data_IF_169359657033
#
_entry.id   IF_169359657033
#
_cell.length_a   1.000
_cell.length_b   1.000
_cell.length_c   1.000
_cell.angle_alpha   90.00
_cell.angle_beta   90.00
_cell.angle_gamma   90.00
#
_symmetry.space_group_name_H-M   'P 1'
#
loop_
_entity.id
_entity.type
_entity.pdbx_description
1 polymer ?
#
# COMPACT_ATOMS: atom_id res chain seq x y z
N UNK A 1 33.81 22.13 57.48
CA UNK A 1 34.12 22.34 55.83
C UNK A 1 34.45 21.39 55.73
N UNK A 2 33.69 20.30 54.67
CA UNK A 2 34.56 18.96 53.79
C UNK A 2 33.36 17.98 53.53
N UNK A 3 32.05 18.46 53.43
CA UNK A 3 31.17 17.35 52.92
C UNK A 3 31.35 16.40 51.67
N UNK A 4 31.87 15.02 51.71
CA UNK A 4 31.78 13.88 50.95
C UNK A 4 30.34 14.47 49.98
N UNK A 5 30.56 13.99 48.82
CA UNK A 5 29.88 13.89 47.68
C UNK A 5 29.65 12.71 47.20
N UNK A 6 28.35 12.45 47.65
CA UNK A 6 27.70 10.63 47.26
C UNK A 6 27.08 10.81 45.77
N UNK A 7 28.31 10.45 44.58
CA UNK A 7 27.72 9.89 43.39
C UNK A 7 26.33 9.19 43.25
N UNK A 8 25.25 9.11 43.46
CA UNK A 8 24.10 8.28 42.70
C UNK A 8 24.69 8.05 41.15
N UNK A 9 25.02 7.10 40.44
CA UNK A 9 24.54 6.54 39.40
C UNK A 9 23.39 6.13 38.80
N UNK A 10 22.60 7.11 38.26
CA UNK A 10 21.41 6.30 38.11
C UNK A 10 22.05 5.55 36.14
N UNK A 11 21.61 4.28 36.79
CA UNK A 11 21.18 3.54 35.66
C UNK A 11 20.14 3.85 34.88
N UNK A 12 20.39 4.30 33.65
CA UNK A 12 19.49 4.37 32.48
C UNK A 12 18.57 3.30 32.38
N UNK A 13 17.88 2.48 32.67
CA UNK A 13 16.80 1.12 32.00
C UNK A 13 16.49 1.20 30.75
N UNK A 14 17.79 1.22 29.64
CA UNK A 14 17.34 1.12 28.11
C UNK A 14 15.95 -0.24 28.23
N UNK A 15 15.04 0.17 28.19
CA UNK A 15 13.86 -0.53 28.00
C UNK A 15 13.77 -1.27 26.42
N UNK A 16 14.41 -2.83 26.30
CA UNK A 16 14.37 -3.41 25.30
C UNK A 16 13.26 -3.41 24.68
N UNK A 17 12.73 -2.57 24.48
CA UNK A 17 10.97 -3.19 23.55
C UNK A 17 11.80 -4.69 22.70
N UNK A 18 10.98 -5.55 22.71
CA UNK A 18 11.33 -6.96 22.48
C UNK A 18 10.19 -6.63 20.86
N UNK A 19 11.31 -6.02 20.05
CA UNK A 19 10.59 -6.14 18.41
C UNK A 19 11.40 -7.37 17.35
N UNK A 20 10.06 -7.80 17.03
CA UNK A 20 10.44 -9.04 15.68
C UNK A 20 10.44 -8.13 14.19
N UNK A 21 11.27 -8.89 13.15
CA UNK A 21 11.04 -8.18 12.31
C UNK A 21 11.37 -9.36 11.33
N UNK A 22 10.69 -9.44 10.17
CA UNK A 22 10.52 -10.00 9.07
C UNK A 22 10.70 -9.28 7.75
N UNK A 23 11.56 -9.92 7.05
CA UNK A 23 11.74 -9.09 5.33
C UNK A 23 10.82 -9.89 4.15
N UNK A 24 9.77 -8.99 4.00
CA UNK A 24 8.97 -8.97 2.80
C UNK A 24 9.86 -9.06 1.45
N UNK A 25 10.69 -7.84 1.45
CA UNK A 25 11.75 -7.96 0.04
C UNK A 25 12.97 -7.49 0.67
N UNK A 26 14.04 -7.77 -0.12
CA UNK A 26 14.56 -8.26 -1.35
C UNK A 26 13.86 -9.89 -0.70
N UNK A 27 14.01 -10.78 -1.64
CA UNK A 27 13.33 -11.98 -1.80
C UNK A 27 14.48 -12.86 -2.04
N UNK A 28 14.69 -14.35 -1.98
CA UNK A 28 15.72 -14.53 -2.64
C UNK A 28 15.43 -15.05 -3.88
N UNK A 29 14.69 -14.79 -4.64
CA UNK A 29 14.15 -14.61 -6.23
C UNK A 29 14.77 -13.40 -6.61
N UNK A 30 16.02 -13.59 -7.26
CA UNK A 30 16.91 -12.65 -8.10
C UNK A 30 17.19 -12.69 -9.54
N UNK A 31 17.08 -11.70 -10.21
CA UNK A 31 17.59 -12.43 -11.50
C UNK A 31 16.86 -12.41 -12.57
N UNK A 32 15.60 -11.80 -12.77
CA UNK A 32 14.22 -12.22 -13.84
C UNK A 32 13.29 -10.59 -13.47
N UNK A 33 12.88 -10.68 -15.05
CA UNK A 33 12.03 -9.66 -14.81
C UNK A 33 10.57 -10.07 -15.45
N UNK A 34 9.65 -9.19 -14.69
CA UNK A 34 7.86 -9.10 -15.07
C UNK A 34 7.95 -8.68 -15.89
N UNK A 35 7.27 -8.41 -17.58
CA UNK A 35 6.98 -7.80 -18.22
C UNK A 35 5.39 -7.54 -18.39
N UNK A 36 4.52 -6.49 -18.59
CA UNK A 36 3.27 -6.12 -18.66
C UNK A 36 2.89 -5.24 -19.90
N UNK A 37 2.24 -6.38 -20.86
CA UNK A 37 2.10 -5.14 -22.27
C UNK A 37 0.62 -5.21 -22.49
N UNK A 38 -0.40 -4.66 -22.90
CA UNK A 38 -1.53 -4.21 -23.72
C UNK A 38 -1.48 -5.21 -24.69
N UNK A 39 -0.37 -5.69 -25.95
CA UNK A 39 -0.31 -6.54 -26.76
C UNK A 39 -0.51 -8.19 -26.07
N UNK A 40 -0.74 -8.65 -25.06
CA UNK A 40 -0.75 -10.21 -24.39
C UNK A 40 -1.38 -10.08 -23.27
N UNK A 41 -2.09 -11.00 -22.85
CA UNK A 41 -2.63 -11.43 -21.13
C UNK A 41 -1.44 -10.71 -20.13
N UNK A 42 -0.39 -10.85 -20.45
CA UNK A 42 0.91 -10.06 -19.72
C UNK A 42 0.71 -8.94 -18.47
N UNK A 43 -0.78 -7.98 -19.26
CA UNK A 43 -0.88 -6.74 -18.68
C UNK A 43 -1.57 -7.03 -17.12
N UNK A 44 -1.72 -8.52 -17.10
CA UNK A 44 -1.94 -9.31 -15.50
C UNK A 44 -0.58 -9.91 -15.29
N UNK A 45 -0.18 -9.98 -16.00
CA UNK A 45 1.12 -11.49 -15.50
C UNK A 45 1.47 -11.40 -13.87
N UNK A 46 1.41 -12.52 -13.76
CA UNK A 46 2.11 -12.58 -11.90
C UNK A 46 2.95 -13.33 -12.08
N UNK A 47 3.75 -12.73 -10.83
CA UNK A 47 5.43 -13.60 -10.48
C UNK A 47 4.96 -13.86 -8.82
N UNK A 48 5.18 -15.31 -8.21
CA UNK A 48 5.49 -15.50 -6.77
C UNK A 48 6.63 -15.51 -6.43
N UNK A 49 7.26 -14.54 -5.60
CA UNK A 49 8.62 -14.05 -5.01
C UNK A 49 8.74 -14.65 -3.63
N UNK A 50 9.54 -16.24 -4.04
CA UNK A 50 9.62 -16.53 -2.60
C UNK A 50 11.20 -15.93 -1.89
N UNK A 51 10.64 -15.94 -0.54
CA UNK A 51 11.73 -15.89 0.70
C UNK A 51 11.74 -16.91 1.67
N UNK A 52 12.69 -16.90 2.93
CA UNK A 52 12.44 -17.11 3.76
C UNK A 52 11.54 -17.44 4.90
N UNK A 53 10.31 -18.18 4.52
CA UNK A 53 8.93 -18.65 5.39
C UNK A 53 7.87 -17.30 4.86
N UNK A 54 8.31 -17.08 3.61
CA UNK A 54 7.27 -16.02 3.51
C UNK A 54 7.40 -15.69 1.51
N UNK A 55 6.14 -15.06 1.02
CA UNK A 55 6.28 -14.72 -0.26
C UNK A 55 5.49 -13.87 -0.44
N UNK A 56 5.69 -13.31 -1.57
CA UNK A 56 5.00 -11.83 -2.15
C UNK A 56 4.05 -12.61 -3.81
N UNK A 57 3.40 -11.82 -4.14
CA UNK A 57 2.63 -11.83 -5.55
C UNK A 57 3.45 -10.64 -6.26
N UNK A 58 3.90 -10.24 -7.27
CA UNK A 58 4.19 -9.37 -8.56
C UNK A 58 3.00 -9.10 -9.33
N UNK A 59 2.46 -7.71 -9.77
CA UNK A 59 1.86 -8.14 -11.14
C UNK A 59 2.41 -6.29 -11.68
N UNK A 60 2.48 -6.54 -12.99
CA UNK A 60 2.17 -4.89 -13.53
C UNK A 60 0.96 -4.22 -13.48
N UNK A 61 -0.13 -4.94 -13.37
CA UNK A 61 -1.36 -4.94 -13.30
C UNK A 61 -2.17 -3.65 -13.60
N UNK A 62 -2.13 -3.49 -15.29
CA UNK A 62 -2.45 -2.76 -16.25
C UNK A 62 -3.81 -2.93 -16.40
N UNK A 63 -4.76 -2.58 -15.11
CA UNK A 63 -6.34 -2.46 -15.30
C UNK A 63 -7.19 -1.81 -15.85
N UNK A 64 -6.87 -0.50 -16.58
CA UNK A 64 -7.87 0.49 -17.22
C UNK A 64 -6.91 0.79 -18.81
N UNK A 65 -5.80 -0.26 -19.13
CA UNK A 65 -5.52 0.00 -20.01
C UNK A 65 -6.05 -0.83 -21.30
N UNK A 66 -7.02 -0.33 -22.06
CA UNK A 66 -7.37 -0.47 -23.59
C UNK A 66 -6.44 -0.96 -24.30
N UNK A 67 -5.48 0.15 -24.97
CA UNK A 67 -4.79 -0.31 -26.18
C UNK A 67 -3.47 0.93 -25.83
N UNK A 68 -2.08 0.54 -26.05
CA UNK A 68 -1.08 1.42 -25.82
C UNK A 68 0.37 1.12 -26.79
N UNK A 69 1.36 1.90 -27.10
CA UNK A 69 2.49 0.93 -27.35
C UNK A 69 3.76 0.97 -26.05
N UNK A 70 4.75 0.39 -26.21
CA UNK A 70 5.34 -0.27 -24.92
C UNK A 70 4.75 -1.05 -24.31
N UNK A 71 5.15 -0.56 -22.77
CA UNK A 71 5.40 -1.96 -21.94
C UNK A 71 5.83 -1.13 -19.94
N UNK A 72 5.26 -1.82 -19.48
CA UNK A 72 5.52 -2.09 -17.95
C UNK A 72 6.67 -3.07 -17.53
N UNK A 73 7.66 -2.33 -17.21
CA UNK A 73 8.78 -3.66 -16.77
C UNK A 73 8.89 -3.60 -15.11
N UNK A 74 8.89 -5.04 -14.37
CA UNK A 74 9.38 -5.06 -13.25
C UNK A 74 10.31 -5.90 -13.38
N UNK A 75 11.57 -5.12 -13.16
CA UNK A 75 13.12 -6.33 -12.81
C UNK A 75 13.42 -6.56 -11.21
N UNK A 76 14.22 -7.86 -11.02
CA UNK A 76 14.00 -7.91 -9.74
C UNK A 76 15.49 -8.12 -9.81
N UNK A 77 16.67 -7.08 -9.60
CA UNK A 77 18.20 -7.00 -9.41
C UNK A 77 18.92 -5.78 -8.91
N UNK A 78 19.44 -5.73 -7.78
CA UNK A 78 18.73 -6.30 -6.46
C UNK A 78 17.62 -5.46 -5.88
N UNK A 79 17.48 -4.51 -6.37
CA UNK A 79 16.09 -3.81 -6.11
C UNK A 79 14.77 -4.59 -6.65
N UNK A 80 13.81 -3.89 -6.43
CA UNK A 80 12.49 -4.19 -7.88
C UNK A 80 12.71 -2.35 -8.34
N UNK A 81 13.11 -2.96 -9.55
CA UNK A 81 12.68 -1.66 -9.80
C UNK A 81 11.74 -1.51 -11.34
N UNK A 82 10.59 -0.89 -11.05
CA UNK A 82 9.10 -0.70 -11.87
C UNK A 82 9.90 0.37 -12.93
N UNK A 83 9.47 -0.05 -14.08
CA UNK A 83 9.63 1.04 -14.76
C UNK A 83 8.13 1.17 -16.17
N UNK A 84 7.74 2.11 -16.06
CA UNK A 84 6.39 2.36 -17.08
C UNK A 84 7.31 3.28 -18.16
N UNK A 85 6.75 2.46 -19.75
CA UNK A 85 7.89 2.48 -20.62
C UNK A 85 6.36 2.97 -21.56
N UNK A 86 5.74 3.83 -22.01
CA UNK A 86 4.17 3.60 -22.90
C UNK A 86 3.93 5.08 -23.51
N UNK A 87 3.22 4.50 -24.56
CA UNK A 87 2.88 5.71 -25.60
C UNK A 87 1.46 5.42 -26.20
N UNK A 88 0.85 6.35 -26.69
CA UNK A 88 -0.39 6.07 -27.41
C UNK A 88 -1.86 5.45 -26.33
N UNK A 89 -1.62 5.22 -25.40
CA UNK A 89 -2.30 4.98 -24.11
C UNK A 89 -3.79 5.36 -24.41
N UNK A 90 -4.48 4.31 -24.79
CA UNK A 90 -6.19 4.61 -24.61
C UNK A 90 -6.71 3.53 -22.98
N UNK A 91 -7.32 4.31 -22.63
CA UNK A 91 -8.34 3.72 -20.99
C UNK A 91 -9.34 2.91 -21.53
N UNK A 92 -9.87 1.95 -20.67
CA UNK A 92 -10.72 1.37 -20.36
C UNK A 92 -11.84 2.18 -20.51
N UNK A 93 -12.01 2.86 -19.29
CA UNK A 93 -12.61 3.85 -18.57
C UNK A 93 -12.05 4.91 -18.62
N UNK A 94 -12.44 6.18 -19.61
CA UNK A 94 -11.48 7.17 -19.31
C UNK A 94 -11.31 8.26 -18.81
N UNK A 95 -13.14 8.46 -17.64
CA UNK A 95 -13.51 8.74 -16.74
C UNK A 95 -12.81 8.43 -15.31
N UNK A 96 -11.90 7.12 -15.09
CA UNK A 96 -11.26 6.94 -14.41
C UNK A 96 -9.75 7.51 -14.80
N UNK A 97 -9.22 8.06 -13.89
CA UNK A 97 -7.77 8.58 -14.29
C UNK A 97 -6.37 7.58 -14.24
N UNK A 98 -6.51 6.88 -12.99
CA UNK A 98 -5.61 5.74 -13.25
C UNK A 98 -5.62 4.76 -14.74
N UNK A 99 -4.46 4.64 -14.74
CA UNK A 99 -4.01 3.89 -16.25
C UNK A 99 -3.64 1.88 -15.57
N UNK A 100 -3.22 1.88 -14.18
CA UNK A 100 -3.07 0.58 -13.59
C UNK A 100 -2.04 1.03 -12.43
N UNK A 101 -1.90 -0.44 -11.38
CA UNK A 101 -1.28 -0.47 -10.39
C UNK A 101 0.18 -1.33 -10.23
N UNK A 102 1.03 -1.34 -10.63
CA UNK A 102 2.04 -2.14 -10.89
C UNK A 102 2.29 -2.52 -9.20
N UNK A 103 2.56 -3.44 -8.39
CA UNK A 103 3.15 -3.78 -7.28
C UNK A 103 2.85 -5.26 -6.69
N UNK A 104 3.44 -5.16 -6.05
CA UNK A 104 3.88 -6.02 -4.77
C UNK A 104 2.66 -6.61 -4.15
N UNK A 105 2.08 -8.08 -3.61
CA UNK A 105 1.12 -7.88 -2.82
C UNK A 105 1.58 -8.90 -1.33
N UNK A 106 1.37 -9.13 -0.36
CA UNK A 106 1.15 -9.74 0.98
C UNK A 106 -0.12 -10.19 1.48
N UNK A 107 -0.39 -11.45 1.63
CA UNK A 107 -1.18 -12.35 1.98
C UNK A 107 -2.20 -12.68 1.24
N UNK A 108 -3.77 -12.85 1.24
CA UNK A 108 -4.71 -13.62 0.13
C UNK A 108 -5.75 -12.17 -0.35
N UNK A 109 -5.67 -12.86 -1.65
CA UNK A 109 -6.97 -12.02 -2.41
C UNK A 109 -7.56 -12.90 -3.72
N UNK A 110 -8.65 -13.60 -3.21
CA UNK A 110 -8.96 -14.26 -4.24
C UNK A 110 -10.11 -14.06 -5.26
N UNK A 111 -9.94 -12.58 -6.01
CA UNK A 111 -10.09 -12.14 -6.75
C UNK A 111 -8.92 -11.49 -7.62
N UNK A 112 -9.72 -10.87 -9.02
CA UNK A 112 -8.74 -10.29 -9.89
C UNK A 112 -7.65 -9.41 -9.32
N UNK A 113 -6.49 -8.55 -9.32
CA UNK A 113 -5.73 -9.91 -10.54
C UNK A 113 -5.16 -10.64 -10.01
N UNK A 114 -4.71 -10.82 -8.57
CA UNK A 114 -4.20 -11.90 -7.68
C UNK A 114 -4.99 -13.31 -7.84
N UNK A 115 -6.07 -13.66 -7.34
CA UNK A 115 -6.67 -14.82 -7.34
C UNK A 115 -6.15 -15.90 -6.94
N UNK A 116 -5.11 -15.16 -5.80
CA UNK A 116 -4.31 -16.31 -4.66
C UNK A 116 -4.19 -16.01 -3.39
N UNK A 117 -2.68 -16.68 -3.04
CA UNK A 117 -2.64 -16.27 -1.86
C UNK A 117 -1.09 -16.80 -1.20
N UNK A 118 -0.50 -15.93 -0.69
CA UNK A 118 0.80 -15.95 -0.78
C UNK A 118 1.13 -16.77 0.84
N UNK A 119 2.81 -17.53 1.16
CA UNK A 119 2.89 -17.74 2.31
C UNK A 119 3.19 -16.56 3.03
N UNK A 120 2.61 -16.91 4.48
CA UNK A 120 2.74 -15.72 4.87
C UNK A 120 3.26 -15.93 6.54
N UNK A 121 4.10 -15.33 7.31
CA UNK A 121 4.95 -15.00 8.58
C UNK A 121 3.41 -15.62 9.20
N UNK A 122 4.00 -16.30 9.87
CA UNK A 122 3.40 -17.00 11.76
C UNK A 122 3.22 -15.57 12.97
N UNK A 123 4.15 -14.63 12.16
CA UNK A 123 4.44 -13.17 13.01
C UNK A 123 3.21 -12.41 12.64
N UNK A 124 2.60 -12.55 11.38
CA UNK A 124 1.18 -12.17 10.89
C UNK A 124 1.24 -12.60 9.62
N UNK A 125 -0.04 -13.92 9.93
CA UNK A 125 -0.24 -14.34 9.25
C UNK A 125 -1.48 -14.39 8.67
N UNK A 126 -2.14 -13.26 7.28
CA UNK A 126 -3.25 -12.99 6.59
C UNK A 126 -3.62 -13.86 6.16
N UNK A 127 -4.74 -13.94 6.09
CA UNK A 127 -6.02 -12.89 6.56
C UNK A 127 -6.23 -12.73 8.26
N UNK A 128 -6.41 -11.83 8.82
CA UNK A 128 -6.48 -11.50 10.31
C UNK A 128 -7.03 -10.49 10.81
N UNK A 129 -8.18 -11.54 11.50
CA UNK A 129 -9.32 -10.32 11.86
C UNK A 129 -8.58 -8.88 12.55
N UNK A 130 -9.17 -7.81 12.08
CA UNK A 130 -8.18 -6.23 12.45
C UNK A 130 -7.92 -6.15 14.01
N UNK A 131 -8.97 -6.40 15.02
CA UNK A 131 -8.72 -6.27 16.30
C UNK A 131 -8.04 -7.14 17.02
N UNK A 132 -7.37 -8.38 16.11
CA UNK A 132 -6.53 -9.49 16.80
C UNK A 132 -4.88 -9.15 15.77
N UNK A 133 -5.03 -7.83 14.71
CA UNK A 133 -3.29 -7.53 14.57
C UNK A 133 -2.81 -7.21 15.69
N UNK A 134 -1.47 -7.91 15.17
CA UNK A 134 0.06 -7.22 16.47
C UNK A 134 -0.22 -5.55 16.11
N UNK A 135 0.17 -4.95 17.05
CA UNK A 135 0.91 -4.15 16.62
C UNK A 135 2.12 -3.91 15.65
N UNK A 136 2.27 -3.24 14.64
CA UNK A 136 3.47 -3.66 13.87
C UNK A 136 3.67 -2.00 12.84
N UNK A 137 4.59 -1.88 12.12
CA UNK A 137 5.23 -1.33 11.20
C UNK A 137 5.65 -1.81 9.90
N UNK A 138 4.55 -1.54 8.80
CA UNK A 138 5.08 -1.81 7.26
C UNK A 138 5.92 -0.59 6.81
N UNK A 139 7.04 -1.19 6.87
CA UNK A 139 8.18 -0.44 6.46
C UNK A 139 9.38 -0.66 5.25
N UNK A 140 8.77 0.49 3.67
CA UNK A 140 9.36 0.60 2.87
C UNK A 140 10.77 1.34 2.81
N UNK A 141 11.51 0.94 1.80
CA UNK A 141 12.42 1.67 1.71
C UNK A 141 12.60 1.80 -0.19
N UNK A 142 12.26 3.04 -0.05
CA UNK A 142 12.00 3.35 -1.77
C UNK A 142 12.13 4.84 -2.79
N UNK A 143 12.03 4.86 -3.70
CA UNK A 143 12.46 5.98 -4.83
C UNK A 143 11.57 6.08 -5.69
N UNK A 144 10.69 7.51 -6.35
CA UNK A 144 9.72 7.39 -7.10
C UNK A 144 10.60 8.58 -8.64
N UNK A 145 10.13 7.97 -9.44
CA UNK A 145 10.66 8.62 -10.60
C UNK A 145 9.75 9.67 -11.87
N UNK A 146 9.62 10.65 -12.43
CA UNK A 146 8.56 11.00 -13.30
C UNK A 146 9.42 11.86 -14.22
N UNK A 147 9.34 11.47 -15.24
CA UNK A 147 9.74 11.97 -16.49
C UNK A 147 8.54 12.80 -17.75
N UNK A 148 7.47 11.52 -17.87
CA UNK A 148 6.37 12.04 -18.67
C UNK A 148 5.41 11.41 -18.33
N UNK A 149 4.12 12.04 -18.12
CA UNK A 149 2.76 11.31 -16.97
C UNK A 149 2.84 11.45 -15.69
N UNK A 150 2.30 11.37 -14.88
CA UNK A 150 2.08 11.18 -13.64
C UNK A 150 1.73 10.42 -12.53
N UNK A 151 2.73 10.14 -11.39
CA UNK A 151 2.17 9.01 -10.65
C UNK A 151 1.48 9.66 -9.56
N UNK A 152 0.15 9.38 -9.55
CA UNK A 152 -0.99 9.73 -8.84
C UNK A 152 -0.71 9.34 -7.47
N UNK A 153 -0.55 8.12 -7.01
CA UNK A 153 0.63 7.72 -6.02
C UNK A 153 1.58 6.76 -5.72
N UNK A 154 1.91 6.52 -5.19
CA UNK A 154 2.83 5.40 -4.34
C UNK A 154 2.46 5.31 -3.35
N UNK A 155 1.30 4.03 -2.83
CA UNK A 155 0.96 3.79 -1.76
C UNK A 155 0.82 2.26 -1.17
N UNK A 156 -0.48 2.28 0.11
CA UNK A 156 -0.32 0.85 0.00
C UNK A 156 -1.41 0.78 -0.63
N UNK A 157 -2.29 -0.12 -0.81
CA UNK A 157 -3.74 -0.36 -1.32
C UNK A 157 -4.27 -1.78 -0.43
N UNK A 158 -4.94 -1.93 0.57
CA UNK A 158 -5.25 -2.96 1.34
C UNK A 158 -6.65 -3.13 1.33
N UNK A 159 -7.14 -4.61 1.51
CA UNK A 159 -8.40 -5.03 1.09
C UNK A 159 -9.18 -5.70 2.56
N UNK A 160 -10.60 -5.09 2.94
CA UNK A 160 -10.79 -5.71 4.35
C UNK A 160 -12.24 -6.51 3.83
N UNK A 161 -12.44 -7.87 4.14
CA UNK A 161 -13.73 -7.68 4.11
C UNK A 161 -14.17 -8.57 5.74
N UNK A 162 -15.71 -9.17 5.48
CA UNK A 162 -16.11 -9.64 6.32
C UNK A 162 -15.56 -11.08 6.05
N UNK A 163 -15.79 -11.98 5.09
CA UNK A 163 -14.85 -12.89 4.44
C UNK A 163 -14.29 -12.92 4.03
N UNK A 164 -12.80 -13.70 3.82
CA UNK A 164 -11.87 -13.70 3.54
C UNK A 164 -11.60 -14.36 2.14
N UNK A 165 -12.71 -15.61 2.06
CA UNK A 165 -12.49 -16.31 0.71
C UNK A 165 -13.71 -15.57 -0.43
N UNK A 166 -14.29 -14.48 -0.41
CA UNK A 166 -14.77 -13.64 -1.04
C UNK A 166 -14.19 -13.87 -2.78
N UNK A 167 -14.98 -13.49 -3.79
CA UNK A 167 -14.31 -13.90 -4.84
C UNK A 167 -14.38 -12.79 -6.37
N UNK A 168 -14.91 -11.91 -4.75
CA UNK A 168 -15.29 -10.78 -5.95
C UNK A 168 -15.38 -9.39 -4.48
N UNK A 169 -15.62 -8.36 -5.01
CA UNK A 169 -15.68 -6.96 -4.38
C UNK A 169 -17.13 -6.38 -4.44
N UNK A 170 -17.71 -6.11 -3.25
CA UNK A 170 -18.96 -5.37 -2.81
C UNK A 170 -19.22 -4.72 -2.12
N UNK A 171 -20.50 -4.20 -2.19
CA UNK A 171 -20.67 -3.17 -0.82
C UNK A 171 -20.57 -3.67 0.70
N UNK A 172 -19.90 -3.30 1.76
CA UNK A 172 -19.60 -3.94 2.69
C UNK A 172 -18.21 -4.41 2.82
N UNK A 173 -17.38 -4.36 1.87
CA UNK A 173 -16.28 -4.66 1.57
C UNK A 173 -15.74 -3.17 1.81
N UNK A 174 -14.08 -2.74 2.05
CA UNK A 174 -13.10 -2.02 2.06
C UNK A 174 -12.03 -1.87 2.04
N UNK A 175 -11.55 -0.81 0.88
CA UNK A 175 -10.46 -0.83 0.55
C UNK A 175 -9.74 0.83 0.91
N UNK A 176 -8.38 0.29 1.53
CA UNK A 176 -7.83 0.97 2.68
C UNK A 176 -6.38 1.61 1.65
N UNK A 177 -6.30 2.58 1.31
CA UNK A 177 -5.45 3.53 0.42
C UNK A 177 -4.71 4.18 1.61
N UNK A 178 -3.33 4.48 1.44
CA UNK A 178 -2.43 4.88 2.04
C UNK A 178 -1.48 5.31 1.43
N UNK A 179 -1.55 6.88 1.30
CA UNK A 179 -0.56 7.33 0.15
C UNK A 179 0.45 8.25 0.38
N UNK A 180 1.75 7.78 0.40
CA UNK A 180 2.93 8.16 1.08
C UNK A 180 3.29 8.94 -0.01
N UNK A 181 3.48 8.96 -1.47
CA UNK A 181 4.34 9.81 -2.53
C UNK A 181 2.49 10.02 -3.05
N UNK A 182 2.47 11.46 -3.35
CA UNK A 182 1.25 11.76 -4.21
C UNK A 182 1.32 13.01 -4.99
N UNK A 183 0.41 12.62 -6.30
CA UNK A 183 0.51 14.08 -7.37
C UNK A 183 -0.97 14.37 -7.34
N UNK A 184 -1.73 13.39 -7.10
CA UNK A 184 -3.47 13.80 -7.80
C UNK A 184 -4.17 14.50 -6.88
N UNK A 185 -4.84 15.10 -7.06
CA UNK A 185 -6.17 15.91 -6.30
C UNK A 185 -6.97 14.95 -6.39
N UNK A 186 -7.19 14.04 -4.82
CA UNK A 186 -8.17 12.92 -5.00
C UNK A 186 -9.68 13.71 -5.00
N UNK A 187 -9.48 14.54 -4.55
CA UNK A 187 -11.07 15.53 -4.92
C UNK A 187 -11.38 16.02 -6.35
N UNK A 188 -10.47 15.94 -7.53
CA UNK A 188 -10.54 16.25 -8.80
C UNK A 188 -11.29 15.19 -9.16
N UNK A 189 -12.68 15.49 -9.71
CA UNK A 189 -13.26 14.66 -11.21
C UNK A 189 -14.26 13.05 -9.98
N UNK A 190 -13.97 13.31 -8.46
CA UNK A 190 -15.17 12.60 -8.12
C UNK A 190 -16.06 13.17 -6.67
N UNK A 191 -17.18 14.02 -7.41
CA UNK A 191 -18.17 14.75 -6.60
C UNK A 191 -18.62 13.61 -5.51
N UNK A 192 -18.51 12.59 -5.45
CA UNK A 192 -19.00 11.67 -3.92
C UNK A 192 -17.40 11.27 -2.94
N UNK A 193 -16.30 11.96 -3.06
CA UNK A 193 -15.42 11.91 -2.60
C UNK A 193 -15.67 12.70 -1.27
N UNK A 194 -15.60 12.37 -0.19
CA UNK A 194 -16.00 13.02 1.30
C UNK A 194 -14.74 13.40 2.39
N UNK A 195 -14.45 14.91 2.28
CA UNK A 195 -13.31 14.90 3.08
C UNK A 195 -14.12 14.98 4.73
N UNK A 196 -13.67 13.69 5.43
CA UNK A 196 -13.57 12.94 6.65
C UNK A 196 -12.71 13.79 7.88
N UNK A 197 -11.55 14.75 7.75
CA UNK A 197 -10.66 14.79 8.40
C UNK A 197 -9.53 14.69 8.40
N UNK A 198 -8.24 14.93 9.15
CA UNK A 198 -7.41 14.13 9.72
C UNK A 198 -6.69 13.11 10.79
N UNK A 199 -6.13 12.71 10.21
CA UNK A 199 -5.52 11.35 11.20
C UNK A 199 -3.88 11.78 11.61
N UNK A 200 -3.73 11.64 13.18
CA UNK A 200 -2.15 11.77 13.59
C UNK A 200 -1.55 10.22 13.65
N UNK A 201 -0.92 9.96 12.33
CA UNK A 201 -0.19 8.62 12.31
C UNK A 201 1.35 8.64 12.56
N UNK A 202 1.93 7.98 13.79
CA UNK A 202 3.20 7.50 14.21
C UNK A 202 3.87 7.27 12.81
N UNK A 203 4.25 7.78 12.05
CA UNK A 203 5.11 7.26 10.63
C UNK A 203 6.65 7.95 11.06
N UNK A 204 6.97 6.22 10.60
CA UNK A 204 8.88 5.73 10.42
C UNK A 204 9.31 6.85 9.55
N UNK A 205 10.49 7.82 9.59
CA UNK A 205 10.76 8.08 8.43
C UNK A 205 12.32 8.55 9.01
N UNK A 206 13.15 7.18 8.24
CA UNK A 206 14.44 7.56 8.38
C UNK A 206 14.93 7.02 9.55
N UNK A 207 14.65 5.87 10.07
CA UNK A 207 14.63 5.41 11.55
C UNK A 207 14.34 6.47 12.75
N UNK A 208 13.56 7.44 12.51
CA UNK A 208 12.99 8.28 13.13
C UNK A 208 11.57 8.23 13.21
N UNK A 209 10.42 8.04 14.35
CA UNK A 209 9.50 8.04 14.48
C UNK A 209 8.38 9.48 14.85
N UNK A 210 7.92 10.01 13.75
CA UNK A 210 7.11 11.48 14.00
C UNK A 210 5.40 11.49 13.47
N UNK A 211 5.00 12.10 14.22
CA UNK A 211 3.71 12.41 14.28
C UNK A 211 3.06 13.26 13.61
N UNK A 212 3.19 12.51 12.00
CA UNK A 212 2.77 13.12 10.83
C UNK A 212 0.78 13.62 10.87
N UNK A 213 0.32 14.56 10.37
CA UNK A 213 -1.48 14.94 10.32
C UNK A 213 -1.50 14.18 8.90
N UNK A 214 -2.54 13.39 8.94
CA UNK A 214 -2.52 12.35 7.27
C UNK A 214 -4.20 13.08 7.37
N UNK A 215 -4.58 13.49 5.70
CA UNK A 215 -5.56 14.11 5.43
C UNK A 215 -6.57 12.56 5.41
N UNK A 216 -7.68 12.67 5.70
CA UNK A 216 -8.27 11.58 5.72
C UNK A 216 -9.68 11.96 4.27
N UNK A 217 -10.06 11.00 3.93
CA UNK A 217 -11.29 10.93 2.70
C UNK A 217 -12.10 9.79 2.55
N UNK A 218 -13.29 9.61 2.45
CA UNK A 218 -13.78 8.33 1.50
C UNK A 218 -14.70 8.89 0.86
N UNK A 219 -14.66 7.56 0.30
CA UNK A 219 -15.67 7.48 -1.25
C UNK A 219 -16.46 6.11 -0.95
N UNK A 220 -17.72 6.47 -0.55
CA UNK A 220 -18.65 5.46 0.11
C UNK A 220 -18.95 4.45 -0.88
N UNK A 221 -19.45 4.94 -1.97
CA UNK A 221 -19.28 3.51 -2.75
C UNK A 221 -18.77 3.84 -3.94
N UNK A 222 -17.36 2.96 -4.00
CA UNK A 222 -16.75 2.83 -5.29
C UNK A 222 -17.55 2.66 -6.62
N UNK A 223 -17.50 3.30 -7.80
CA UNK A 223 -18.08 2.80 -9.45
C UNK A 223 -19.79 2.66 -9.40
N UNK A 224 -20.27 2.39 -8.54
CA UNK A 224 -21.33 1.77 -8.35
C UNK A 224 -22.16 1.79 -7.09
N UNK A 225 -23.51 1.77 -7.33
CA UNK A 225 -24.82 1.73 -5.57
C UNK A 225 -23.64 0.47 -4.99
N UNK A 226 -23.40 -0.62 -5.24
CA UNK A 226 -23.36 -1.98 -5.11
C UNK A 226 -22.00 -2.01 -4.82
N UNK A 227 -21.20 -0.67 -5.13
CA UNK A 227 -19.55 -0.71 -4.62
C UNK A 227 -18.84 -0.75 -3.40
N UNK A 228 -17.71 -1.30 -3.45
CA UNK A 228 -16.98 -1.60 -1.92
C UNK A 228 -17.04 -0.08 -1.38
N UNK A 229 -16.39 0.03 -0.27
CA UNK A 229 -16.18 1.45 0.63
C UNK A 229 -14.86 1.83 0.09
N UNK A 230 -14.15 2.83 0.16
CA UNK A 230 -12.47 3.43 -0.01
C UNK A 230 -12.54 4.74 0.95
N UNK A 231 -11.76 4.18 1.62
CA UNK A 231 -10.66 5.42 2.58
C UNK A 231 -9.68 5.39 2.47
N UNK A 232 -8.49 6.86 2.38
CA UNK A 232 -7.46 7.47 1.60
C UNK A 232 -6.92 8.43 2.78
N UNK A 233 -5.98 7.81 3.14
CA UNK A 233 -5.32 8.32 3.76
C UNK A 233 -3.51 9.50 3.02
N UNK A 234 -4.04 10.15 3.07
CA UNK A 234 -3.12 11.33 2.90
C UNK A 234 -2.09 11.87 3.14
N UNK A 235 -0.17 11.67 2.81
CA UNK A 235 0.71 12.06 3.76
C UNK A 235 0.59 13.82 3.72
N UNK A 236 1.03 14.47 4.74
CA UNK A 236 1.36 15.83 4.38
C UNK A 236 2.42 16.20 3.46
N UNK A 237 3.03 15.36 3.03
CA UNK A 237 4.22 15.78 2.21
C UNK A 237 4.54 14.57 1.48
N UNK A 238 4.97 14.87 0.18
CA UNK A 238 5.89 13.67 -0.16
C UNK A 238 6.89 12.84 -0.08
N UNK A 239 6.85 11.84 0.51
CA UNK A 239 7.52 10.82 1.57
C UNK A 239 8.71 10.16 0.39
N UNK A 240 9.38 9.72 0.86
CA UNK A 240 10.77 8.68 -0.11
C UNK A 240 11.82 8.29 0.99
N UNK A 241 12.66 7.71 0.55
CA UNK A 241 13.62 7.28 1.60
C UNK A 241 12.92 6.04 2.45
N UNK A 242 13.81 5.21 3.80
CA UNK A 242 12.67 4.48 4.38
C UNK A 242 11.33 5.24 5.03
N UNK A 243 10.44 4.39 4.93
CA UNK A 243 9.19 5.21 5.15
C UNK A 243 8.49 4.00 6.28
N UNK A 244 7.94 3.82 7.43
CA UNK A 244 7.42 2.99 8.42
C UNK A 244 5.99 3.91 8.40
N UNK A 245 4.42 2.61 8.15
CA UNK A 245 3.65 3.24 8.54
C UNK A 245 2.63 1.97 9.43
N UNK A 246 2.13 2.48 10.24
CA UNK A 246 1.59 1.41 11.26
C UNK A 246 -0.01 0.86 10.84
N UNK A 247 0.03 -0.01 10.16
CA UNK A 247 -0.79 -0.43 9.53
C UNK A 247 -2.35 -0.35 10.68
N UNK A 248 -1.90 -1.44 11.17
CA UNK A 248 -2.56 -2.19 12.73
C UNK A 248 -3.25 -0.55 13.52
N UNK A 249 -2.74 0.07 13.43
CA UNK A 249 -3.19 1.30 13.99
C UNK A 249 -4.07 2.30 13.44
N UNK A 250 -4.00 2.47 12.25
CA UNK A 250 -4.68 3.07 11.29
C UNK A 250 -6.39 2.19 10.83
N UNK A 251 -5.98 1.03 10.66
CA UNK A 251 -7.33 -0.05 10.07
C UNK A 251 -8.26 0.14 11.77
N UNK A 252 -7.54 -0.29 12.73
CA UNK A 252 -8.21 -0.02 14.48
C UNK A 252 -8.54 1.14 14.88
N UNK A 253 -8.51 2.43 14.28
CA UNK A 253 -8.80 3.85 14.58
C UNK A 253 -9.73 4.20 13.57
N UNK A 254 -9.52 3.70 12.36
CA UNK A 254 -10.39 4.35 11.01
C UNK A 254 -11.69 4.73 11.07
N UNK A 255 -12.58 3.67 11.75
CA UNK A 255 -14.11 3.79 12.15
C UNK A 255 -14.23 5.36 12.12
N UNK A 256 -14.54 6.10 13.30
CA UNK A 256 -14.88 7.40 13.30
C UNK A 256 -14.66 8.22 12.23
N UNK A 257 -13.74 7.50 11.37
CA UNK A 257 -13.47 8.55 9.89
C UNK A 257 -14.84 7.76 8.75
N UNK A 258 -15.12 6.73 8.77
CA UNK A 258 -15.95 6.20 8.30
C UNK A 258 -16.97 6.74 8.78
N UNK A 259 -17.63 6.94 9.62
CA UNK A 259 -18.81 7.26 10.21
C UNK A 259 -19.61 8.97 9.72
N UNK A 260 -18.15 9.77 9.79
CA UNK A 260 -18.34 10.98 9.06
C UNK A 260 -18.80 11.19 7.82
N UNK A 261 -18.70 9.92 6.97
CA UNK A 261 -19.05 9.90 5.55
C UNK A 261 -20.06 9.03 5.24
N UNK A 262 -21.01 8.87 6.74
CA UNK A 262 -22.44 7.93 6.61
C UNK A 262 -22.23 6.87 6.63
N UNK A 263 -20.39 5.96 6.75
CA UNK A 263 -20.32 4.43 6.81
C UNK A 263 -20.04 3.95 8.09
N UNK A 264 -21.67 3.47 8.56
CA UNK A 264 -21.41 3.40 9.94
C UNK A 264 -21.24 1.54 10.07
N UNK A 265 -20.86 0.38 9.08
CA UNK A 265 -21.10 -0.90 9.35
C UNK A 265 -19.39 -1.55 9.66
N UNK A 266 -18.65 -0.68 9.74
CA UNK A 266 -17.47 -1.40 9.92
C UNK A 266 -17.16 -1.64 11.12
N UNK A 267 -16.54 -2.87 11.46
CA UNK A 267 -16.00 -3.27 12.97
C UNK A 267 -15.01 -3.92 12.84
N UNK A 268 -14.16 -3.81 14.09
CA UNK A 268 -12.51 -3.80 13.61
C UNK A 268 -12.75 -5.63 14.32
N UNK A 269 -13.68 -5.91 14.89
CA UNK A 269 -13.69 -7.28 15.51
C UNK A 269 -14.40 -8.61 14.28
N UNK A 270 -14.98 -7.79 13.27
CA UNK A 270 -15.59 -8.67 12.28
C UNK A 270 -14.66 -8.59 10.94
N UNK A 271 -13.89 -7.39 10.38
CA UNK A 271 -13.08 -7.62 9.15
C UNK A 271 -12.01 -7.93 9.18
N UNK A 272 -11.52 -8.94 8.26
CA UNK A 272 -10.53 -9.33 7.73
C UNK A 272 -9.57 -8.24 7.29
N UNK A 273 -8.13 -8.37 8.06
CA UNK A 273 -7.27 -7.69 6.84
C UNK A 273 -6.83 -8.74 6.01
N UNK A 274 -7.19 -8.77 4.79
CA UNK A 274 -6.98 -9.88 3.65
C UNK A 274 -5.50 -10.01 2.99
N UNK A 275 -5.24 -8.76 2.66
CA UNK A 275 -3.99 -8.47 1.88
C UNK A 275 -3.43 -7.07 2.28
N UNK A 276 -1.95 -6.50 1.86
CA UNK A 276 -1.38 -5.54 2.17
C UNK A 276 -0.97 -5.75 0.35
N UNK A 277 -1.42 -4.74 -0.18
CA UNK A 277 -0.62 -4.48 -1.27
C UNK A 277 0.16 -2.95 -1.12
N UNK A 278 1.44 -3.03 -1.54
CA UNK A 278 2.57 -1.88 -1.93
C UNK A 278 2.57 -1.60 -3.69
N UNK A 279 2.20 -0.60 -4.34
CA UNK A 279 2.89 -0.12 -5.84
C UNK A 279 2.31 1.08 -6.30
N UNK A 280 2.16 1.69 -6.90
CA UNK A 280 2.10 2.89 -7.70
C UNK A 280 0.65 2.94 -8.60
N UNK A 281 0.22 4.18 -8.53
CA UNK A 281 -1.19 4.33 -9.02
C UNK A 281 -0.50 5.17 -10.29
N UNK A 282 -0.16 5.36 -11.26
CA UNK A 282 -0.15 6.30 -12.57
C UNK A 282 -1.03 6.40 -13.85
N UNK A 283 -1.06 7.79 -14.31
CA UNK A 283 -1.63 8.04 -15.43
C UNK A 283 -0.69 8.90 -16.63
N UNK A 284 -1.42 8.47 -17.86
CA UNK A 284 -0.22 9.58 -18.49
C UNK A 284 -0.34 10.68 -19.13
N UNK A 285 0.37 11.28 -19.41
CA UNK A 285 -0.23 12.83 -19.74
C UNK A 285 -1.06 12.93 -21.15
N UNK A 286 -1.23 14.52 -21.09
CA UNK A 286 -1.95 14.57 -22.07
C UNK A 286 -1.84 14.25 -23.85
N UNK A 287 -1.13 13.88 -24.55
CA UNK A 287 -0.49 13.06 -25.24
C UNK A 287 -0.48 11.89 -25.51
N UNK A 288 -1.18 11.35 -24.31
CA UNK A 288 -1.21 9.90 -24.07
C UNK A 288 0.24 8.90 -23.77
N UNK A 289 0.75 9.87 -23.32
CA UNK A 289 2.68 8.89 -22.83
C UNK A 289 2.90 9.04 -21.51
N UNK A 290 3.80 7.95 -20.86
CA UNK A 290 4.00 7.75 -20.00
C UNK A 290 5.94 7.11 -19.80
N UNK A 291 6.32 7.76 -18.98
CA UNK A 291 7.69 7.65 -18.38
C UNK A 291 8.04 8.00 -17.26
N UNK A 292 7.80 7.14 -16.14
CA UNK A 292 7.67 6.88 -14.95
C UNK A 292 7.82 5.61 -14.30
N UNK A 293 7.82 5.78 -13.14
CA UNK A 293 8.78 4.17 -11.96
C UNK A 293 9.01 4.45 -10.65
N UNK A 294 9.43 3.42 -9.65
CA UNK A 294 9.81 3.39 -8.91
C UNK A 294 10.61 2.39 -8.83
N UNK A 295 11.75 2.78 -7.94
CA UNK A 295 12.82 1.46 -7.08
C UNK A 295 12.05 1.32 -5.85
N UNK A 296 12.02 -0.52 -5.60
CA UNK A 296 11.37 -0.61 -4.20
C UNK A 296 13.16 -1.38 -3.66
N UNK A 297 13.61 -0.55 -1.97
CA UNK A 297 15.15 -1.02 -2.55
C UNK A 297 14.91 -2.29 -0.94
N UNK A 298 13.52 -2.24 -0.17
CA UNK A 298 13.17 -2.99 1.04
C UNK A 298 12.08 -2.81 1.05
N UNK A 299 11.12 -4.36 2.05
CA UNK A 299 10.10 -3.79 2.28
C UNK A 299 10.13 -4.99 3.69
N UNK A 300 9.88 -4.77 4.85
CA UNK A 300 9.85 -5.21 6.17
C UNK A 300 8.95 -4.86 6.54
N UNK A 301 8.48 -5.80 7.78
CA UNK A 301 7.52 -5.86 8.90
C UNK A 301 7.97 -5.57 10.22
N UNK A 302 7.82 -5.49 10.92
CA UNK A 302 8.29 -4.91 12.33
C UNK A 302 7.06 -4.60 13.08
N UNK A 303 6.99 -6.29 13.83
CA UNK A 303 6.06 -5.58 15.33
C UNK A 303 6.65 -5.48 16.39
N UNK A 304 5.71 -4.77 17.43
CA UNK A 304 6.38 -4.24 18.16
C UNK A 304 5.14 -4.33 19.05
N UNK A 305 5.58 -4.90 20.84
CA UNK A 305 4.38 -4.87 21.83
C UNK A 305 4.56 -3.74 22.89
#
# INVERSE_FOLDING_TARGET
MSSSATTSSSSTSSSSTNSSVFNLFPTSASGFSLIGSYLSQSRYGMALLQNNGTSLYASPFLWNIKSAQGQVTMNFTPYLQVKVDMSNIEKITPSIPVNGYPGLMYGQELWFPFAGKTQVSPLLPLPMIVSKLPNFYSILNFTVYENVGVIDDFSYDIWLSQNPNITYLQYGDFEVMIWMNWNENITAGDPYMVPVGTMNIPTLINGSIQNLTWSVYVLPRTGSASGWTSIYFLSPQKLTGEVGVPIAYILKNMGSYLEKAGVSIYNPDTYYLDAIQVGMEFNNDSSGAADLGYTLYSWTIEIYQ
#
